data_IF_292842691949
#
_entry.id   IF_292842691949
#
_cell.length_a   1.000
_cell.length_b   1.000
_cell.length_c   1.000
_cell.angle_alpha   90.00
_cell.angle_beta   90.00
_cell.angle_gamma   90.00
#
_symmetry.space_group_name_H-M   'P 1'
#
loop_
_entity.id
_entity.type
_entity.pdbx_description
1 polymer ?
#
# COMPACT_ATOMS: atom_id res chain seq x y z
N UNK A 1 -3.04 21.92 19.92
CA UNK A 1 -3.94 22.19 21.30
C UNK A 1 -4.86 21.33 20.95
N UNK A 2 -4.86 20.08 21.80
CA UNK A 2 -5.89 19.31 22.51
C UNK A 2 -7.07 20.61 22.43
N UNK A 3 -8.30 20.03 21.66
CA UNK A 3 -9.45 20.32 21.82
C UNK A 3 -9.90 20.08 23.04
N UNK A 4 -10.39 20.92 23.97
CA UNK A 4 -11.31 20.33 25.09
C UNK A 4 -12.18 19.74 24.84
N UNK A 5 -12.93 18.63 25.59
CA UNK A 5 -13.78 17.41 25.72
C UNK A 5 -15.05 18.14 25.47
N UNK A 6 -15.02 19.26 25.68
CA UNK A 6 -16.22 20.10 26.11
C UNK A 6 -16.97 20.74 24.36
N UNK A 7 -16.07 20.77 23.85
CA UNK A 7 -16.75 20.91 22.23
C UNK A 7 -17.19 20.00 21.49
N UNK A 8 -17.26 18.33 21.79
CA UNK A 8 -17.61 17.33 21.35
C UNK A 8 -19.05 17.36 21.21
N UNK A 9 -19.43 17.16 19.94
CA UNK A 9 -21.20 16.90 19.48
C UNK A 9 -21.38 15.51 19.13
N UNK A 10 -23.22 14.91 20.10
CA UNK A 10 -23.54 14.05 19.42
C UNK A 10 -23.47 13.72 17.96
N UNK A 11 -23.30 12.59 17.74
CA UNK A 11 -23.22 11.91 16.26
C UNK A 11 -24.54 12.17 15.54
N UNK A 12 -25.89 12.16 16.60
CA UNK A 12 -26.91 12.81 15.49
C UNK A 12 -27.10 14.13 15.29
N UNK A 13 -26.37 15.16 16.19
CA UNK A 13 -26.12 16.47 15.87
C UNK A 13 -25.32 16.98 14.26
N UNK A 14 -24.18 16.08 14.60
CA UNK A 14 -23.10 15.91 12.89
C UNK A 14 -24.49 15.65 11.58
N UNK A 15 -24.78 14.55 11.99
CA UNK A 15 -25.45 13.98 10.63
C UNK A 15 -26.89 15.15 10.73
N UNK A 16 -27.29 15.71 11.08
CA UNK A 16 -28.76 16.34 11.24
C UNK A 16 -27.77 17.35 10.51
N UNK A 17 -26.77 18.32 11.57
CA UNK A 17 -26.39 18.98 10.27
C UNK A 17 -25.81 19.12 9.22
N UNK A 18 -25.44 18.12 8.77
CA UNK A 18 -24.80 17.25 7.89
C UNK A 18 -26.02 17.58 6.48
N UNK A 19 -27.17 16.70 7.12
CA UNK A 19 -28.77 16.33 6.48
C UNK A 19 -28.90 18.46 5.67
N UNK A 20 -28.97 18.96 6.90
CA UNK A 20 -29.53 20.06 6.37
C UNK A 20 -28.22 21.13 5.46
N UNK A 21 -27.38 20.79 5.80
CA UNK A 21 -25.94 21.57 4.76
C UNK A 21 -26.07 21.09 3.43
N UNK A 22 -26.05 19.59 3.27
CA UNK A 22 -26.88 18.83 1.94
C UNK A 22 -28.09 19.56 0.85
N UNK A 23 -28.88 19.45 1.97
CA UNK A 23 -30.05 19.52 1.34
C UNK A 23 -30.20 21.64 0.93
N UNK A 24 -29.62 22.44 1.76
CA UNK A 24 -29.58 23.51 1.73
C UNK A 24 -28.70 24.01 0.38
N UNK A 25 -27.41 23.20 0.43
CA UNK A 25 -26.40 23.45 -0.74
C UNK A 25 -26.98 23.15 -2.33
N UNK A 26 -28.09 23.19 -2.24
CA UNK A 26 -28.97 23.17 -3.73
C UNK A 26 -30.72 24.42 -2.97
N UNK A 27 -30.92 24.83 -3.86
CA UNK A 27 -31.64 25.95 -4.05
C UNK A 27 -33.11 25.63 -3.90
N UNK A 28 -34.16 25.60 -3.46
CA UNK A 28 -34.96 25.26 -3.57
C UNK A 28 -35.92 23.76 -2.71
N UNK A 29 -34.61 23.14 -2.73
CA UNK A 29 -34.91 21.62 -1.89
C UNK A 29 -35.92 22.07 0.11
N UNK A 30 -36.83 21.97 -0.18
CA UNK A 30 -37.83 22.38 1.25
C UNK A 30 -37.12 20.41 2.27
N UNK A 31 -37.94 20.70 3.11
CA UNK A 31 -37.37 19.65 4.27
C UNK A 31 -39.03 18.53 4.11
N UNK A 32 -39.85 19.36 3.23
CA UNK A 32 -41.08 18.43 2.52
C UNK A 32 -40.56 17.31 1.21
N UNK A 33 -39.71 17.95 0.46
CA UNK A 33 -38.88 16.97 -0.17
C UNK A 33 -38.26 16.08 0.13
N UNK A 34 -37.63 15.89 0.96
CA UNK A 34 -36.83 15.16 1.76
C UNK A 34 -37.99 14.08 2.03
N UNK A 35 -38.87 14.62 3.19
CA UNK A 35 -39.70 13.82 3.23
C UNK A 35 -40.83 12.81 2.96
N UNK A 36 -40.67 13.49 1.43
CA UNK A 36 -41.37 12.38 0.00
C UNK A 36 -40.57 11.31 0.03
N UNK A 37 -39.45 11.69 -0.33
CA UNK A 37 -38.78 10.96 -0.50
C UNK A 37 -38.33 9.84 0.08
N UNK A 38 -38.10 9.88 1.52
CA UNK A 38 -38.48 9.38 2.65
C UNK A 38 -39.70 8.11 2.35
N UNK A 39 -40.42 8.62 2.04
CA UNK A 39 -41.71 8.12 1.74
C UNK A 39 -42.05 6.79 1.10
N UNK A 40 -40.93 7.33 -0.23
CA UNK A 40 -41.07 6.33 -1.08
C UNK A 40 -39.97 4.76 -1.32
N UNK A 41 -39.24 5.16 0.26
CA UNK A 41 -38.88 3.98 0.97
C UNK A 41 -39.25 3.03 1.67
N UNK A 42 -40.56 3.58 1.78
CA UNK A 42 -41.40 3.28 3.05
C UNK A 42 -41.57 3.51 4.41
N UNK A 43 -40.94 4.65 4.54
CA UNK A 43 -40.58 5.48 5.70
C UNK A 43 -41.56 6.22 5.92
N UNK A 44 -42.10 6.09 7.09
CA UNK A 44 -43.50 7.18 7.45
C UNK A 44 -42.55 8.62 8.51
N UNK A 45 -42.08 8.95 7.18
CA UNK A 45 -41.10 10.18 7.94
C UNK A 45 -42.16 11.55 7.49
N UNK A 46 -42.41 12.82 7.99
CA UNK A 46 -42.84 14.06 7.79
C UNK A 46 -42.49 15.06 7.99
N UNK A 47 -43.03 16.28 7.56
CA UNK A 47 -41.96 17.24 7.52
C UNK A 47 -41.15 17.62 8.70
N UNK A 48 -42.08 17.56 10.43
CA UNK A 48 -41.67 17.60 11.50
C UNK A 48 -40.68 16.72 11.89
N UNK A 49 -40.84 15.33 11.31
CA UNK A 49 -39.70 14.55 11.71
C UNK A 49 -37.68 14.84 11.06
N UNK A 50 -38.06 15.47 10.24
CA UNK A 50 -36.83 16.14 8.96
C UNK A 50 -36.03 16.66 9.52
N UNK A 51 -37.06 18.03 10.19
CA UNK A 51 -37.10 19.31 10.87
C UNK A 51 -36.55 18.88 12.50
N UNK A 52 -36.79 18.05 13.10
CA UNK A 52 -36.50 17.61 14.28
C UNK A 52 -34.90 16.53 13.86
N UNK A 53 -35.07 15.67 12.92
CA UNK A 53 -33.69 15.22 12.24
C UNK A 53 -32.61 16.13 12.33
N UNK A 54 -32.79 17.36 11.77
CA UNK A 54 -31.99 18.52 11.02
C UNK A 54 -31.55 19.33 12.43
N UNK A 55 -32.11 19.28 13.78
CA UNK A 55 -31.95 19.86 14.65
C UNK A 55 -31.06 18.88 15.82
N UNK A 56 -31.03 17.71 15.20
CA UNK A 56 -29.99 16.65 16.03
C UNK A 56 -31.00 16.26 17.35
N UNK A 57 -32.10 16.18 17.13
CA UNK A 57 -33.27 16.22 18.39
C UNK A 57 -33.70 14.53 17.96
N UNK A 58 -33.88 13.93 17.16
CA UNK A 58 -34.36 13.00 16.93
C UNK A 58 -33.21 11.69 16.89
N UNK A 59 -33.26 10.49 17.19
CA UNK A 59 -32.08 9.73 17.06
C UNK A 59 -32.81 9.00 15.68
N UNK A 60 -31.28 8.48 15.21
CA UNK A 60 -32.17 7.89 13.53
C UNK A 60 -31.61 6.14 13.98
N UNK A 61 -31.94 5.50 13.30
CA UNK A 61 -32.09 3.82 13.39
C UNK A 61 -31.03 3.79 12.67
N UNK A 62 -30.37 2.73 12.22
CA UNK A 62 -29.22 2.06 11.48
C UNK A 62 -30.07 2.36 10.25
N UNK A 63 -31.18 1.60 10.07
CA UNK A 63 -31.99 1.12 8.86
C UNK A 63 -31.74 2.71 8.04
N UNK A 64 -32.81 3.69 8.56
CA UNK A 64 -32.92 4.96 8.41
C UNK A 64 -31.45 5.43 8.20
N UNK A 65 -30.95 5.32 8.71
CA UNK A 65 -29.15 6.05 8.35
C UNK A 65 -28.43 5.04 7.46
N UNK A 66 -28.81 4.08 6.80
CA UNK A 66 -28.83 3.48 5.61
C UNK A 66 -29.19 3.69 4.40
N UNK A 67 -30.47 4.44 4.51
CA UNK A 67 -30.98 4.83 3.37
C UNK A 67 -31.28 6.19 3.44
N UNK A 68 -30.78 7.19 4.31
CA UNK A 68 -30.42 8.73 4.28
C UNK A 68 -29.69 8.94 2.91
N UNK A 69 -28.61 8.40 2.63
CA UNK A 69 -27.77 9.18 1.28
C UNK A 69 -28.79 8.93 -0.22
N UNK A 70 -29.35 8.09 0.00
CA UNK A 70 -30.19 8.15 -1.10
C UNK A 70 -31.68 8.72 -1.23
N UNK A 71 -32.10 8.97 -0.01
CA UNK A 71 -33.19 9.64 0.28
C UNK A 71 -32.74 10.91 -0.06
N UNK A 72 -31.29 11.29 0.37
CA UNK A 72 -31.12 12.77 -0.03
C UNK A 72 -30.69 12.72 -1.34
N UNK A 73 -30.24 12.12 -1.97
CA UNK A 73 -29.87 11.82 -3.47
C UNK A 73 -31.10 12.23 -4.03
N UNK A 74 -32.21 11.55 -4.06
CA UNK A 74 -33.52 11.61 -4.77
C UNK A 74 -33.81 13.55 -4.29
N UNK A 75 -33.85 13.36 -3.37
CA UNK A 75 -34.58 15.13 -2.73
C UNK A 75 -33.34 16.19 -3.72
N UNK A 76 -31.93 15.54 -3.38
CA UNK A 76 -31.68 16.73 -3.63
C UNK A 76 -31.24 16.56 -5.82
N UNK A 77 -31.42 15.75 -6.08
CA UNK A 77 -31.29 15.04 -7.61
C UNK A 77 -29.66 15.54 -7.64
N UNK A 78 -28.78 14.41 -7.08
CA UNK A 78 -27.32 14.76 -7.38
C UNK A 78 -26.50 13.30 -6.45
N UNK A 79 -25.95 12.80 -6.00
CA UNK A 79 -25.48 11.55 -5.53
C UNK A 79 -24.70 12.23 -4.26
N UNK A 80 -25.66 11.88 -3.06
CA UNK A 80 -25.21 11.79 -1.91
C UNK A 80 -24.49 10.98 -1.27
N UNK A 81 -23.40 10.88 -0.45
CA UNK A 81 -22.81 9.47 0.47
C UNK A 81 -22.88 9.93 1.73
N UNK A 82 -22.78 8.66 2.32
CA UNK A 82 -23.21 8.95 4.06
C UNK A 82 -22.04 9.96 4.31
N UNK A 83 -20.30 9.88 3.93
CA UNK A 83 -19.56 10.95 4.35
C UNK A 83 -19.93 11.73 4.12
N UNK A 84 -20.40 12.43 2.92
CA UNK A 84 -20.87 13.67 3.14
C UNK A 84 -21.91 14.68 3.95
N UNK A 85 -22.36 13.71 5.17
CA UNK A 85 -23.48 14.08 5.96
C UNK A 85 -22.67 14.77 7.35
N UNK A 86 -20.67 14.02 6.97
CA UNK A 86 -19.99 14.52 8.50
C UNK A 86 -18.99 15.24 8.03
N UNK A 87 -18.66 16.39 9.29
CA UNK A 87 -17.67 17.17 8.99
C UNK A 87 -16.45 16.91 9.69
N UNK A 88 -15.11 16.72 8.60
CA UNK A 88 -14.02 16.08 9.40
C UNK A 88 -13.51 16.72 10.21
N UNK A 89 -13.81 17.48 10.70
CA UNK A 89 -13.01 19.00 11.41
C UNK A 89 -13.65 19.35 13.09
N UNK A 90 -14.97 18.13 12.98
CA UNK A 90 -15.24 18.40 14.09
C UNK A 90 -15.45 17.12 14.77
N UNK A 91 -15.71 17.15 16.20
CA UNK A 91 -15.26 16.25 16.83
C UNK A 91 -16.63 15.34 17.31
N UNK A 92 -16.41 14.00 17.27
CA UNK A 92 -17.93 13.36 17.54
C UNK A 92 -18.29 12.36 18.82
N UNK A 93 -19.26 12.33 19.19
CA UNK A 93 -19.38 11.78 20.37
C UNK A 93 -20.09 10.42 20.00
N UNK A 94 -19.54 9.21 20.23
CA UNK A 94 -20.37 7.96 19.94
C UNK A 94 -20.14 7.15 20.54
N UNK A 95 -21.47 6.49 21.51
CA UNK A 95 -21.46 5.80 22.62
C UNK A 95 -20.48 6.85 23.66
N UNK A 96 -19.45 5.66 24.65
CA UNK A 96 -18.79 6.79 25.45
C UNK A 96 -17.35 7.38 24.73
N UNK A 97 -17.47 7.20 23.49
CA UNK A 97 -16.05 7.61 22.72
C UNK A 97 -16.22 8.82 22.57
N UNK A 98 -15.20 9.81 21.99
CA UNK A 98 -15.41 10.98 21.07
C UNK A 98 -13.88 10.52 20.03
N UNK A 99 -14.25 11.28 18.84
CA UNK A 99 -13.40 11.10 18.16
C UNK A 99 -13.39 11.94 16.83
N UNK A 100 -12.71 12.33 15.45
CA UNK A 100 -13.14 13.36 14.83
C UNK A 100 -14.30 13.33 13.70
N UNK A 101 -14.48 13.71 13.16
CA UNK A 101 -15.57 12.95 12.11
C UNK A 101 -14.85 12.81 10.31
N UNK A 102 -13.35 13.12 10.68
CA UNK A 102 -12.40 12.39 9.37
C UNK A 102 -12.33 10.75 9.76
N UNK A 103 -12.21 10.23 11.30
CA UNK A 103 -12.14 8.83 11.13
C UNK A 103 -13.38 8.15 11.16
N UNK A 104 -14.95 8.83 11.42
CA UNK A 104 -16.59 8.34 11.10
C UNK A 104 -16.44 7.81 9.79
N UNK A 105 -15.79 9.11 9.33
CA UNK A 105 -15.76 9.41 7.13
C UNK A 105 -15.10 7.62 7.04
N UNK A 106 -14.12 7.47 7.36
CA UNK A 106 -13.04 6.13 7.13
C UNK A 106 -14.16 5.43 7.58
N UNK A 107 -14.70 4.94 8.55
CA UNK A 107 -15.61 4.13 9.37
C UNK A 107 -16.60 3.79 8.42
N UNK A 108 -17.43 4.78 7.96
CA UNK A 108 -18.55 4.80 7.10
C UNK A 108 -18.35 4.81 5.45
N UNK A 109 -17.06 4.64 4.85
CA UNK A 109 -16.39 4.50 3.90
C UNK A 109 -16.25 2.67 3.81
N UNK A 110 -15.99 1.87 5.08
CA UNK A 110 -15.42 0.70 4.76
C UNK A 110 -14.24 0.48 5.26
N UNK A 111 -13.26 1.54 5.58
CA UNK A 111 -11.84 1.85 5.94
C UNK A 111 -11.54 1.58 7.13
N UNK A 112 -12.27 0.99 7.87
CA UNK A 112 -12.09 1.20 9.71
C UNK A 112 -12.08 -0.75 9.95
N UNK A 113 -11.52 -1.39 9.01
CA UNK A 113 -10.87 -2.55 9.41
C UNK A 113 -9.68 -3.09 10.81
N UNK A 114 -9.03 -1.93 10.54
CA UNK A 114 -7.72 -1.95 10.90
C UNK A 114 -7.72 -1.40 12.91
N UNK A 115 -9.11 -0.55 13.32
CA UNK A 115 -8.63 -0.21 14.32
C UNK A 115 -9.80 -1.03 15.51
N UNK A 116 -9.83 -2.19 15.83
CA UNK A 116 -10.07 -3.29 16.81
C UNK A 116 -9.07 -3.61 18.01
N UNK A 117 -7.82 -2.72 18.09
CA UNK A 117 -6.84 -2.90 18.92
C UNK A 117 -6.65 -1.15 19.48
N UNK A 118 -7.56 -0.21 18.60
CA UNK A 118 -7.41 1.05 19.27
C UNK A 118 -8.34 1.17 20.56
N UNK A 119 -9.40 0.12 20.84
CA UNK A 119 -9.96 0.11 22.11
C UNK A 119 -9.94 0.10 23.61
N UNK A 120 -8.46 0.50 23.51
CA UNK A 120 -8.01 0.32 25.07
C UNK A 120 -7.09 1.73 25.52
N UNK A 121 -6.83 2.64 24.69
CA UNK A 121 -5.96 3.94 24.89
C UNK A 121 -6.61 5.12 25.32
N UNK A 122 -5.80 5.76 26.35
CA UNK A 122 -6.44 7.42 26.46
C UNK A 122 -6.64 7.94 25.31
N UNK A 123 -7.27 9.15 25.65
CA UNK A 123 -7.38 10.19 24.41
C UNK A 123 -6.15 10.94 24.59
N UNK A 124 -5.14 11.25 24.81
CA UNK A 124 -3.57 11.38 24.51
C UNK A 124 -2.54 10.63 23.89
N UNK A 125 -2.98 9.04 24.25
CA UNK A 125 -2.22 8.09 23.47
C UNK A 125 -2.76 8.21 22.07
N UNK A 126 -4.40 8.28 22.17
CA UNK A 126 -4.65 8.54 20.69
C UNK A 126 -4.45 10.01 19.89
N UNK A 127 -4.03 11.20 20.53
CA UNK A 127 -3.29 12.48 20.00
C UNK A 127 -2.15 11.99 19.72
N UNK A 128 -1.23 11.98 20.24
CA UNK A 128 0.09 11.04 20.39
C UNK A 128 0.35 10.33 18.73
N UNK A 129 -0.63 9.44 18.58
CA UNK A 129 -0.56 8.32 17.30
C UNK A 129 -0.96 9.50 16.49
N UNK A 130 -2.07 10.12 16.05
CA UNK A 130 -2.41 11.00 15.04
C UNK A 130 -1.14 11.74 14.70
N UNK A 131 -0.40 12.49 15.74
CA UNK A 131 0.81 12.95 15.59
C UNK A 131 1.72 11.99 14.92
N UNK A 132 1.88 10.78 15.07
CA UNK A 132 2.57 9.82 14.62
C UNK A 132 2.45 9.78 13.19
N UNK A 133 1.01 9.68 12.63
CA UNK A 133 0.37 9.13 11.77
C UNK A 133 0.27 10.33 10.46
N UNK A 134 0.63 11.41 10.98
CA UNK A 134 0.51 12.57 10.49
C UNK A 134 2.32 12.89 10.04
N UNK A 135 3.20 12.75 10.90
CA UNK A 135 4.91 12.43 10.77
C UNK A 135 4.84 11.29 9.57
N UNK A 136 4.36 10.14 10.10
CA UNK A 136 3.79 8.99 8.81
C UNK A 136 4.00 9.35 7.18
N UNK A 137 2.75 10.33 6.73
CA UNK A 137 2.34 10.73 5.64
C UNK A 137 3.67 11.43 5.17
N UNK A 138 4.25 12.55 5.96
CA UNK A 138 5.65 12.82 5.22
C UNK A 138 6.58 12.11 5.11
N UNK A 139 6.94 11.07 5.83
CA UNK A 139 7.99 9.68 5.83
C UNK A 139 7.42 8.92 4.78
N UNK A 140 5.92 8.62 4.47
CA UNK A 140 5.60 7.85 3.18
C UNK A 140 6.20 8.51 1.83
N UNK A 141 5.96 10.00 2.03
CA UNK A 141 6.14 11.16 0.54
C UNK A 141 7.70 10.84 0.58
N UNK A 142 8.47 10.95 1.70
CA UNK A 142 10.23 11.08 1.51
C UNK A 142 10.24 9.48 0.84
N UNK A 143 9.67 8.36 1.24
CA UNK A 143 9.80 7.03 0.68
C UNK A 143 9.68 6.86 -0.82
N UNK A 144 8.47 7.51 -1.05
CA UNK A 144 8.17 7.25 -2.69
C UNK A 144 9.07 8.12 -3.44
N UNK A 145 9.61 9.37 -3.08
CA UNK A 145 10.48 10.24 -3.65
C UNK A 145 11.85 9.18 -4.03
N UNK A 146 12.32 8.29 -2.67
CA UNK A 146 13.28 7.29 -2.45
C UNK A 146 12.78 5.97 -3.72
N UNK A 147 11.80 5.84 -3.90
CA UNK A 147 11.23 4.78 -4.94
C UNK A 147 11.99 3.50 -4.01
N UNK A 148 11.48 4.06 -2.52
CA UNK A 148 11.66 2.76 -1.61
C UNK A 148 9.99 2.06 -1.49
N UNK A 149 9.11 2.72 -2.04
CA UNK A 149 7.69 2.51 -1.84
C UNK A 149 7.04 3.00 -3.08
N UNK A 150 5.80 2.43 -3.86
CA UNK A 150 5.22 2.76 -4.40
C UNK A 150 3.41 3.67 -3.87
N UNK A 151 3.04 4.51 -5.09
CA UNK A 151 1.93 5.12 -4.49
C UNK A 151 0.79 4.56 -4.48
N UNK A 152 0.66 3.91 -4.72
CA UNK A 152 -0.65 2.77 -5.50
C UNK A 152 -0.59 1.23 -4.81
N UNK A 153 0.12 1.08 -3.95
CA UNK A 153 0.31 -0.41 -3.76
C UNK A 153 -0.91 -0.56 -2.38
N UNK A 154 -1.98 -1.07 -2.92
CA UNK A 154 -3.70 -1.26 -2.17
C UNK A 154 -2.99 -2.07 -0.56
N UNK A 155 -1.83 -2.22 -0.74
CA UNK A 155 -1.03 -3.13 0.62
C UNK A 155 -0.34 -1.84 1.33
N UNK A 156 0.24 -0.75 0.84
CA UNK A 156 0.82 0.64 1.77
C UNK A 156 0.00 1.02 2.67
N UNK A 157 0.09 -0.04 3.92
CA UNK A 157 -0.70 0.14 5.41
C UNK A 157 0.69 0.94 5.98
N UNK A 158 0.42 2.09 5.73
CA UNK A 158 0.91 3.03 6.49
C UNK A 158 1.07 2.77 7.93
N UNK A 159 0.15 1.85 8.78
CA UNK A 159 0.11 2.02 9.83
C UNK A 159 0.71 0.57 9.97
N UNK A 160 1.00 -0.49 8.88
CA UNK A 160 2.01 -2.00 9.05
C UNK A 160 2.85 -0.97 9.16
N UNK A 161 3.57 -0.81 7.77
CA UNK A 161 5.09 0.52 7.89
C UNK A 161 5.48 0.60 9.80
N UNK A 162 4.68 2.01 9.92
CA UNK A 162 4.94 2.73 11.26
C UNK A 162 4.98 0.81 12.43
N UNK A 163 4.19 0.35 12.50
CA UNK A 163 4.19 -1.12 13.59
C UNK A 163 5.53 -1.44 13.22
N UNK A 164 5.48 -2.14 11.86
CA UNK A 164 6.82 -3.00 11.82
C UNK A 164 8.03 -2.85 11.76
N UNK A 165 8.07 -1.07 11.72
CA UNK A 165 9.63 -0.28 11.64
C UNK A 165 9.87 -0.25 13.38
N UNK A 166 10.69 -0.36 13.90
CA UNK A 166 10.86 -0.38 14.89
C UNK A 166 12.01 1.05 15.10
N UNK A 167 11.79 1.65 15.43
CA UNK A 167 12.75 3.19 15.64
C UNK A 167 13.71 3.01 16.67
N UNK A 168 14.97 2.48 16.56
CA UNK A 168 15.66 2.69 17.66
C UNK A 168 16.76 3.85 17.86
N UNK A 169 17.30 3.90 18.84
CA UNK A 169 17.97 5.34 19.38
C UNK A 169 18.73 5.06 18.85
N UNK A 170 19.75 4.42 17.73
CA UNK A 170 20.76 4.34 16.67
C UNK A 170 20.22 5.07 15.40
N UNK A 171 19.28 4.71 15.33
CA UNK A 171 18.29 5.42 13.99
C UNK A 171 18.12 6.47 13.83
N UNK A 172 17.72 6.79 15.20
CA UNK A 172 17.24 8.32 15.49
C UNK A 172 18.65 9.01 15.55
N UNK A 173 19.66 9.48 15.75
CA UNK A 173 21.00 9.35 16.32
C UNK A 173 21.66 9.56 14.10
N UNK A 174 21.35 8.95 13.55
CA UNK A 174 21.82 8.27 12.60
C UNK A 174 20.95 9.67 11.28
N UNK A 175 20.06 9.51 11.78
CA UNK A 175 18.91 10.41 11.17
C UNK A 175 18.80 11.66 11.44
N UNK A 176 19.51 12.13 12.48
CA UNK A 176 19.81 13.52 12.65
C UNK A 176 21.36 14.03 12.16
N UNK A 177 21.59 13.08 12.29
CA UNK A 177 23.45 13.42 11.72
C UNK A 177 23.23 13.43 10.45
N UNK A 178 22.75 13.03 9.46
CA UNK A 178 22.29 12.88 8.08
C UNK A 178 21.61 14.04 7.67
N UNK A 179 20.63 14.79 8.89
CA UNK A 179 19.74 15.39 7.71
C UNK A 179 18.32 14.80 7.44
N UNK A 180 18.32 13.44 8.42
CA UNK A 180 16.97 12.66 7.75
C UNK A 180 16.07 12.35 8.80
N UNK A 181 15.09 11.76 8.27
CA UNK A 181 13.55 11.45 9.49
C UNK A 181 14.01 10.00 9.69
N UNK A 182 13.89 9.48 11.57
CA UNK A 182 13.56 8.42 11.58
C UNK A 182 13.56 7.02 11.66
N UNK A 183 12.11 7.63 10.82
CA UNK A 183 11.43 6.01 10.09
C UNK A 183 12.38 5.60 8.38
N UNK A 184 12.29 7.24 8.02
CA UNK A 184 13.04 6.54 7.09
C UNK A 184 14.21 5.91 6.86
N UNK A 185 15.47 6.64 7.68
CA UNK A 185 16.37 5.49 8.35
C UNK A 185 16.17 4.12 8.44
N UNK A 186 15.47 4.13 9.61
CA UNK A 186 14.94 2.27 9.63
C UNK A 186 14.50 1.92 8.89
N UNK A 187 13.57 2.37 7.88
CA UNK A 187 13.14 1.26 6.34
C UNK A 187 14.25 0.93 5.61
N UNK A 188 14.88 2.30 5.27
CA UNK A 188 16.17 2.29 4.07
C UNK A 188 17.50 0.80 4.87
N UNK A 189 16.93 1.24 6.33
CA UNK A 189 17.98 0.21 6.74
C UNK A 189 17.85 -1.40 6.73
N UNK A 190 16.44 -1.63 6.97
CA UNK A 190 16.04 -2.56 6.46
C UNK A 190 16.36 -3.02 5.04
N UNK A 191 16.28 -2.67 4.05
CA UNK A 191 15.98 -2.49 2.44
C UNK A 191 17.65 -2.88 2.62
N UNK A 192 18.66 -2.58 3.30
CA UNK A 192 19.66 -2.43 2.75
C UNK A 192 20.08 -3.71 3.37
N UNK A 193 20.48 -3.78 4.91
CA UNK A 193 20.30 -5.53 5.36
C UNK A 193 19.89 -5.85 6.14
N UNK A 194 18.59 -5.80 5.50
CA UNK A 194 17.58 -7.10 6.12
C UNK A 194 17.52 -6.71 7.50
N UNK A 195 17.90 -5.59 8.57
CA UNK A 195 17.88 -6.06 9.96
C UNK A 195 17.76 -3.78 10.09
N UNK A 196 17.15 -3.35 11.48
CA UNK A 196 18.02 -2.37 11.94
C UNK A 196 19.47 -2.02 12.12
N UNK A 197 19.72 -0.82 12.01
CA UNK A 197 21.07 -0.17 11.77
C UNK A 197 21.51 -0.50 13.11
N UNK A 198 21.44 -0.30 14.10
CA UNK A 198 21.70 -0.60 15.13
C UNK A 198 22.10 -2.24 15.57
N UNK A 199 21.12 -3.38 14.89
CA UNK A 199 21.30 -4.93 14.90
C UNK A 199 22.48 -4.95 13.70
N UNK A 200 22.77 -4.28 12.63
CA UNK A 200 23.89 -4.35 11.86
C UNK A 200 24.81 -4.49 12.33
N UNK A 201 25.11 -3.02 13.30
CA UNK A 201 26.72 -2.32 14.25
C UNK A 201 27.04 -3.09 14.97
N UNK A 202 25.77 -3.92 15.46
CA UNK A 202 26.52 -4.98 16.99
C UNK A 202 26.73 -6.00 15.80
N UNK A 203 26.05 -6.76 14.90
CA UNK A 203 27.30 -8.05 14.02
C UNK A 203 28.44 -7.90 13.39
N UNK A 204 27.79 -6.30 12.57
CA UNK A 204 29.46 -6.23 11.96
C UNK A 204 30.74 -6.16 13.32
N UNK A 205 30.47 -5.83 14.45
CA UNK A 205 31.27 -5.60 15.75
C UNK A 205 31.42 -6.76 16.02
N UNK A 206 30.57 -7.79 16.31
CA UNK A 206 31.00 -9.01 16.71
C UNK A 206 31.90 -10.10 15.46
N UNK A 207 31.63 -9.74 14.25
CA UNK A 207 32.78 -10.48 13.47
C UNK A 207 34.01 -9.58 13.02
N UNK A 208 34.06 -8.93 13.51
CA UNK A 208 35.64 -8.20 13.83
C UNK A 208 36.19 -8.35 15.09
N UNK A 209 35.47 -8.30 15.86
CA UNK A 209 35.85 -8.55 17.66
C UNK A 209 36.55 -9.85 17.65
N UNK A 210 37.71 -9.76 18.13
CA UNK A 210 38.32 -11.32 18.69
C UNK A 210 38.36 -11.51 20.31
N UNK A 211 37.95 -12.72 20.38
CA UNK A 211 37.65 -13.71 21.79
C UNK A 211 38.47 -12.76 22.49
N UNK A 212 38.62 -12.00 23.69
CA UNK A 212 39.05 -11.22 24.90
C UNK A 212 39.37 -9.55 24.28
N UNK A 213 38.78 -9.25 23.22
CA UNK A 213 38.98 -7.64 22.70
C UNK A 213 38.90 -6.61 24.41
N UNK A 214 39.67 -5.95 24.53
CA UNK A 214 39.36 -5.24 25.87
C UNK A 214 38.30 -4.18 25.38
N UNK A 215 37.37 -3.58 26.55
CA UNK A 215 36.24 -2.68 26.19
C UNK A 215 36.81 -1.34 25.59
N UNK A 216 37.45 -1.12 25.51
CA UNK A 216 37.88 0.67 24.87
C UNK A 216 38.19 0.07 23.36
N UNK A 217 38.89 -0.62 23.30
CA UNK A 217 38.99 -1.63 21.53
C UNK A 217 37.67 -1.68 21.16
N UNK A 218 36.85 -2.53 21.95
CA UNK A 218 34.98 -2.90 21.18
C UNK A 218 34.57 -1.14 20.74
N UNK A 219 34.57 -0.57 21.67
CA UNK A 219 34.05 1.44 21.90
C UNK A 219 34.63 1.67 20.50
N UNK A 220 35.92 2.25 20.26
CA UNK A 220 36.12 2.39 19.02
C UNK A 220 35.97 1.41 17.95
N UNK A 221 36.18 0.58 17.85
CA UNK A 221 35.62 -0.33 16.62
C UNK A 221 34.09 -0.38 16.59
N UNK A 222 33.03 -0.47 17.57
CA UNK A 222 31.76 0.39 17.57
C UNK A 222 31.49 1.52 16.80
N UNK A 223 32.73 2.58 17.15
CA UNK A 223 32.52 3.69 16.73
C UNK A 223 32.99 3.89 15.28
N UNK A 224 34.12 3.33 14.76
CA UNK A 224 34.24 2.91 13.19
C UNK A 224 32.63 2.48 12.47
N UNK A 225 32.64 1.11 12.76
CA UNK A 225 31.19 0.41 12.14
C UNK A 225 30.16 1.43 11.89
N UNK A 226 29.94 2.43 13.17
CA UNK A 226 28.74 2.98 13.23
C UNK A 226 29.34 4.00 11.96
N UNK A 227 30.41 4.75 11.90
CA UNK A 227 30.71 5.60 10.52
C UNK A 227 30.49 5.17 9.46
N UNK A 228 30.60 4.17 8.90
CA UNK A 228 30.82 2.97 7.97
C UNK A 228 29.52 3.20 7.38
N UNK A 229 28.58 2.72 8.30
CA UNK A 229 27.28 2.17 8.50
C UNK A 229 26.13 3.93 7.83
N UNK A 230 26.93 5.07 7.99
CA UNK A 230 26.23 5.81 8.54
C UNK A 230 26.29 6.24 6.65
N UNK A 231 27.84 6.82 6.34
CA UNK A 231 28.34 6.97 5.03
C UNK A 231 27.74 6.15 3.78
N UNK A 232 27.37 4.54 4.33
CA UNK A 232 26.87 3.12 3.54
C UNK A 232 25.38 3.92 2.85
N UNK A 233 24.81 4.68 4.94
CA UNK A 233 22.84 5.01 5.04
C UNK A 233 23.32 6.05 3.66
N UNK A 234 24.05 7.10 3.72
CA UNK A 234 24.18 8.42 2.82
C UNK A 234 24.10 8.58 1.52
N UNK A 235 25.29 7.25 1.03
CA UNK A 235 25.37 7.06 -0.02
C UNK A 235 23.74 6.45 -0.90
N UNK A 236 23.43 5.79 -0.42
CA UNK A 236 22.42 5.08 -0.87
C UNK A 236 20.87 5.99 -0.60
N UNK A 237 20.84 6.83 -0.01
CA UNK A 237 20.25 7.71 -0.24
C UNK A 237 20.34 8.63 -1.62
N UNK A 238 21.56 8.95 -1.49
CA UNK A 238 22.04 9.61 -2.67
C UNK A 238 21.49 9.38 -3.63
N UNK A 239 21.34 7.89 -3.61
CA UNK A 239 21.63 7.20 -5.44
C UNK A 239 20.27 7.15 -5.76
N UNK A 240 19.29 6.62 -4.67
CA UNK A 240 17.72 6.63 -4.92
C UNK A 240 17.48 8.22 -5.18
N UNK A 241 17.82 9.20 -4.57
CA UNK A 241 17.67 10.46 -5.20
C UNK A 241 18.07 10.49 -6.60
N UNK A 242 19.15 10.12 -6.79
CA UNK A 242 19.23 10.60 -8.27
C UNK A 242 18.91 9.79 -9.71
N UNK A 243 18.56 8.59 -8.79
CA UNK A 243 17.80 7.42 -9.87
C UNK A 243 16.45 7.05 -9.36
N UNK A 244 15.63 7.58 -9.33
CA UNK A 244 13.77 7.36 -8.46
C UNK A 244 13.34 6.85 -9.66
N UNK A 245 13.33 7.26 -10.21
CA UNK A 245 12.39 6.28 -11.20
C UNK A 245 12.51 5.06 -11.55
N UNK A 246 13.95 4.66 -11.84
CA UNK A 246 14.39 3.44 -11.93
C UNK A 246 14.15 2.43 -10.22
N UNK A 247 14.09 3.34 -9.15
CA UNK A 247 14.37 2.67 -8.05
C UNK A 247 12.58 2.45 -8.09
N UNK A 248 11.85 3.41 -8.39
CA UNK A 248 10.51 2.95 -8.04
C UNK A 248 10.03 2.36 -8.84
N UNK A 249 10.61 2.23 -10.78
CA UNK A 249 10.16 0.95 -11.21
C UNK A 249 10.11 -0.27 -10.62
N UNK A 250 11.31 -0.37 -10.27
CA UNK A 250 11.62 -1.81 -9.45
C UNK A 250 11.15 -2.27 -8.13
N UNK A 251 10.74 -1.39 -7.48
CA UNK A 251 9.81 -1.69 -6.57
C UNK A 251 8.34 -1.73 -6.38
N UNK A 252 7.64 -1.49 -7.84
CA UNK A 252 6.58 -1.67 -8.26
C UNK A 252 6.30 -2.95 -8.52
N UNK A 253 7.44 -3.62 -9.30
CA UNK A 253 7.26 -5.04 -10.32
C UNK A 253 7.53 -5.77 -9.00
N UNK A 254 8.76 -5.26 -7.73
CA UNK A 254 8.42 -6.69 -6.86
C UNK A 254 7.53 -6.50 -6.14
N UNK A 255 6.60 -5.34 -5.49
CA UNK A 255 5.34 -5.69 -5.13
C UNK A 255 4.34 -5.94 -5.70
N UNK A 256 4.08 -6.44 -7.15
CA UNK A 256 3.36 -6.63 -7.75
C UNK A 256 3.49 -8.08 -7.86
N UNK A 257 5.16 -8.96 -8.48
CA UNK A 257 5.38 -10.21 -8.00
C UNK A 257 4.69 -10.46 -6.95
N UNK A 258 5.40 -9.59 -5.55
CA UNK A 258 4.91 -10.28 -3.89
C UNK A 258 3.19 -10.31 -4.04
N UNK A 259 2.38 -9.59 -4.24
CA UNK A 259 1.22 -9.69 -4.30
C UNK A 259 0.67 -11.02 -5.38
N UNK A 260 0.83 -11.24 -6.66
CA UNK A 260 0.85 -12.32 -7.19
C UNK A 260 0.96 -13.81 -6.42
N UNK A 261 2.35 -13.72 -5.83
CA UNK A 261 2.78 -14.74 -4.74
C UNK A 261 1.79 -15.04 -3.88
N UNK A 262 1.61 -14.03 -3.48
CA UNK A 262 1.09 -14.32 -1.90
C UNK A 262 -0.78 -14.50 -2.03
N UNK A 263 -1.37 -13.93 -3.54
CA UNK A 263 -2.78 -14.89 -4.17
C UNK A 263 -2.37 -16.32 -4.56
N UNK A 264 -1.49 -16.51 -5.12
CA UNK A 264 -1.22 -17.65 -5.37
C UNK A 264 -1.21 -18.66 -4.30
N UNK A 265 -0.30 -18.09 -3.05
CA UNK A 265 0.01 -19.30 -2.30
C UNK A 265 -1.63 -19.13 -1.25
N UNK A 266 -2.32 -18.29 -1.55
CA UNK A 266 -4.19 -18.33 -0.32
C UNK A 266 -4.69 -19.07 -1.32
N UNK A 267 -4.34 -19.09 -2.41
CA UNK A 267 -5.40 -20.21 -3.31
C UNK A 267 -5.17 -21.50 -2.90
N UNK A 268 -3.92 -21.79 -3.34
CA UNK A 268 -2.85 -22.78 -2.90
C UNK A 268 -3.34 -23.39 -1.36
N UNK A 269 -3.21 -22.54 -0.33
CA UNK A 269 -3.48 -23.36 0.92
C UNK A 269 -4.83 -23.20 1.35
N UNK A 270 -5.77 -22.81 0.52
CA UNK A 270 -7.94 -22.93 1.17
C UNK A 270 -7.72 -23.87 0.63
N UNK A 271 -6.68 -25.00 0.21
CA UNK A 271 -7.09 -26.40 -0.27
C UNK A 271 -7.76 -27.25 1.28
N UNK A 272 -8.20 -26.12 2.21
CA UNK A 272 -8.65 -27.03 3.76
C UNK A 272 -10.14 -27.89 2.85
N UNK A 273 -10.07 -29.06 3.31
CA UNK A 273 -11.46 -29.40 3.03
C UNK A 273 -12.43 -29.06 3.72
N UNK A 274 -12.41 -28.40 5.02
CA UNK A 274 -13.52 -27.71 5.53
C UNK A 274 -14.20 -26.29 4.70
N UNK A 275 -13.36 -25.37 4.13
CA UNK A 275 -13.90 -24.67 3.39
C UNK A 275 -14.33 -24.88 1.75
N UNK A 276 -14.09 -26.13 1.59
CA UNK A 276 -14.60 -26.78 0.12
C UNK A 276 -16.08 -26.40 -0.07
N UNK A 277 -16.76 -26.99 1.76
CA UNK A 277 -18.59 -27.37 1.52
C UNK A 277 -18.79 -25.45 1.41
N UNK A 278 -18.16 -24.16 1.02
CA UNK A 278 -19.09 -23.39 0.97
C UNK A 278 -18.72 -22.91 0.01
N UNK A 279 -18.14 -23.53 -1.08
CA UNK A 279 -17.75 -23.61 -2.02
C UNK A 279 -18.38 -24.25 -3.54
N UNK A 280 -19.64 -24.58 -3.14
CA UNK A 280 -20.53 -25.90 -3.44
C UNK A 280 -21.53 -25.62 -4.12
N UNK A 281 -21.79 -23.90 -3.65
CA UNK A 281 -23.12 -23.10 -4.59
C UNK A 281 -22.68 -22.04 -5.19
N UNK A 282 -21.50 -22.56 -6.08
CA UNK A 282 -21.16 -21.47 -7.42
C UNK A 282 -21.31 -22.52 -8.17
N UNK A 283 -21.71 -22.48 -9.41
CA UNK A 283 -22.43 -23.86 -11.06
C UNK A 283 -20.80 -24.14 -11.37
N UNK A 284 -19.32 -23.48 -11.06
CA UNK A 284 -18.21 -24.24 -11.08
C UNK A 284 -16.80 -23.49 -10.63
N UNK A 285 -16.75 -24.42 -9.28
CA UNK A 285 -15.58 -23.90 -8.15
C UNK A 285 -14.36 -23.82 -8.76
N UNK A 286 -13.78 -25.22 -9.42
CA UNK A 286 -13.05 -25.57 -10.49
C UNK A 286 -12.32 -25.06 -10.70
N UNK A 287 -13.00 -24.46 -12.02
CA UNK A 287 -12.30 -23.67 -12.93
C UNK A 287 -12.43 -21.64 -12.51
N UNK A 288 -12.83 -21.71 -11.67
CA UNK A 288 -12.31 -20.35 -10.59
C UNK A 288 -10.73 -20.31 -9.87
N UNK A 289 -10.68 -21.38 -9.49
CA UNK A 289 -9.00 -21.92 -9.04
C UNK A 289 -8.34 -22.18 -9.94
N UNK A 290 -8.76 -22.73 -10.72
CA UNK A 290 -7.83 -22.96 -12.04
C UNK A 290 -7.60 -21.65 -12.64
N UNK A 291 -8.26 -20.65 -12.74
CA UNK A 291 -8.40 -19.68 -13.33
C UNK A 291 -7.60 -18.50 -12.72
N UNK A 292 -7.56 -18.70 -11.05
CA UNK A 292 -6.88 -17.78 -10.68
C UNK A 292 -5.65 -18.05 -10.03
N UNK A 293 -5.24 -19.41 -10.22
CA UNK A 293 -4.16 -20.13 -9.99
C UNK A 293 -2.89 -19.85 -11.34
N UNK A 294 -3.57 -19.71 -12.89
CA UNK A 294 -3.07 -19.48 -14.14
C UNK A 294 -3.07 -18.24 -14.30
N UNK A 295 -3.71 -17.55 -13.78
CA UNK A 295 -3.54 -15.89 -14.14
C UNK A 295 -2.44 -15.09 -12.71
N UNK A 296 -2.00 -15.83 -11.82
CA UNK A 296 -1.41 -15.11 -11.07
C UNK A 296 -0.03 -16.00 -11.11
N UNK A 297 0.14 -16.80 -11.63
CA UNK A 297 1.39 -17.66 -12.08
C UNK A 297 1.54 -16.81 -13.29
N UNK A 298 1.40 -16.46 -14.25
CA UNK A 298 1.29 -15.44 -15.82
C UNK A 298 1.55 -13.96 -15.29
N UNK A 299 1.01 -13.43 -14.32
CA UNK A 299 1.37 -12.15 -13.60
C UNK A 299 2.65 -12.17 -12.73
N UNK A 300 2.82 -13.14 -12.46
CA UNK A 300 4.19 -13.29 -11.50
C UNK A 300 5.54 -13.37 -12.45
N UNK A 301 4.98 -14.10 -14.00
CA UNK A 301 5.77 -14.36 -14.76
C UNK A 301 6.63 -12.85 -15.58
N UNK A 302 5.75 -12.23 -15.85
CA UNK A 302 5.15 -10.82 -16.38
C UNK A 302 6.35 -10.26 -15.20
N UNK A 303 5.82 -10.16 -14.23
CA UNK A 303 6.66 -9.19 -13.27
C UNK A 303 8.08 -9.46 -13.49
N UNK A 304 8.60 -10.84 -12.87
CA UNK A 304 9.99 -11.48 -13.21
C UNK A 304 10.87 -11.31 -14.33
N UNK A 305 10.17 -11.02 -15.52
CA UNK A 305 10.91 -9.98 -16.74
C UNK A 305 10.83 -9.07 -16.53
N UNK A 306 9.71 -8.38 -16.10
CA UNK A 306 10.31 -6.96 -16.08
C UNK A 306 11.44 -6.46 -14.72
N UNK A 307 11.21 -6.99 -13.48
CA UNK A 307 12.25 -7.03 -12.80
C UNK A 307 13.61 -7.01 -13.19
N UNK A 308 14.09 -8.42 -14.48
CA UNK A 308 15.40 -8.71 -15.00
C UNK A 308 15.51 -7.31 -15.96
N UNK A 309 14.66 -6.71 -16.41
CA UNK A 309 15.17 -6.07 -17.43
C UNK A 309 15.29 -4.83 -16.91
N UNK A 310 14.54 -4.36 -15.15
CA UNK A 310 14.86 -2.93 -14.57
C UNK A 310 16.45 -3.40 -13.98
N UNK A 311 16.55 -4.80 -13.53
CA UNK A 311 18.04 -4.83 -12.65
C UNK A 311 19.63 -4.87 -14.23
N UNK A 312 18.97 -5.20 -15.60
CA UNK A 312 20.14 -4.87 -16.12
C UNK A 312 20.55 -3.27 -16.39
N UNK A 313 19.13 -2.46 -16.25
CA UNK A 313 19.48 -1.17 -16.52
C UNK A 313 20.43 -0.36 -15.29
N UNK A 314 20.09 -1.38 -14.34
CA UNK A 314 21.36 -1.12 -13.00
C UNK A 314 22.48 -1.29 -13.17
N UNK A 315 22.50 -2.33 -14.21
CA UNK A 315 23.97 -3.10 -14.24
C UNK A 315 24.70 -1.96 -15.03
N UNK A 316 24.19 -1.80 -16.15
CA UNK A 316 24.56 -0.63 -17.23
C UNK A 316 24.55 0.82 -16.32
N UNK A 317 24.15 0.95 -15.84
CA UNK A 317 24.41 2.35 -15.23
C UNK A 317 25.42 2.07 -13.55
N UNK A 318 25.99 0.71 -13.87
CA UNK A 318 27.09 0.56 -12.36
C UNK A 318 26.25 0.89 -10.84
N UNK A 319 25.23 0.68 -10.87
CA UNK A 319 24.41 0.67 -9.64
C UNK A 319 24.42 -0.89 -8.95
N UNK A 320 24.18 -0.35 -7.33
CA UNK A 320 23.97 -1.88 -6.76
C UNK A 320 23.10 -2.16 -7.39
N UNK A 321 22.97 -3.81 -7.54
CA UNK A 321 21.38 -4.19 -7.43
C UNK A 321 20.23 -4.48 -6.27
N UNK A 322 19.09 -3.68 -6.19
CA UNK A 322 18.58 -4.16 -5.04
C UNK A 322 18.52 -5.35 -4.49
N UNK A 323 18.35 -5.68 -3.60
CA UNK A 323 17.60 -6.47 -2.78
C UNK A 323 16.20 -7.24 -3.41
N UNK A 324 15.99 -8.51 -3.30
CA UNK A 324 14.85 -9.17 -3.88
C UNK A 324 14.47 -10.12 -2.24
N UNK A 325 12.93 -10.02 -2.67
CA UNK A 325 12.01 -10.52 -1.65
C UNK A 325 12.61 -12.18 -1.37
N UNK A 326 12.66 -12.88 -0.16
CA UNK A 326 12.51 -14.28 -0.01
C UNK A 326 12.10 -15.30 -0.75
N UNK A 327 12.19 -16.40 -1.65
CA UNK A 327 11.37 -17.24 -2.68
C UNK A 327 11.64 -16.44 -3.86
N UNK A 328 11.91 -15.01 -4.18
CA UNK A 328 12.08 -14.85 -5.43
C UNK A 328 13.45 -15.88 -6.11
N UNK A 329 12.72 -15.98 -7.73
CA UNK A 329 13.71 -16.92 -8.64
C UNK A 329 15.17 -16.22 -8.18
N UNK A 330 15.85 -17.03 -8.80
CA UNK A 330 17.55 -16.73 -8.73
C UNK A 330 17.48 -15.50 -9.81
N UNK A 331 17.29 -15.10 -10.79
CA UNK A 331 16.93 -14.64 -11.77
C UNK A 331 19.06 -14.76 -12.00
N UNK A 332 20.12 -13.98 -11.49
CA UNK A 332 21.42 -13.73 -11.47
C UNK A 332 21.77 -15.67 -12.32
N UNK A 333 21.26 -16.29 -11.32
CA UNK A 333 21.84 -17.33 -11.62
C UNK A 333 21.27 -18.09 -13.25
N UNK A 334 19.82 -17.64 -13.99
CA UNK A 334 19.50 -18.27 -14.80
C UNK A 334 19.62 -17.71 -15.99
N UNK A 335 19.78 -15.73 -15.74
CA UNK A 335 20.48 -15.16 -16.55
C UNK A 335 21.89 -15.10 -16.99
N UNK A 336 22.54 -15.57 -15.93
CA UNK A 336 23.80 -16.34 -16.47
C UNK A 336 23.53 -17.86 -17.01
N UNK A 337 22.95 -18.84 -16.86
CA UNK A 337 22.51 -19.64 -17.70
C UNK A 337 22.13 -19.60 -18.91
N UNK A 338 21.16 -18.38 -19.60
CA UNK A 338 20.26 -18.28 -20.70
C UNK A 338 21.81 -17.22 -21.21
N UNK A 339 22.65 -16.61 -20.85
CA UNK A 339 23.57 -15.78 -21.54
C UNK A 339 24.11 -16.84 -21.82
N UNK A 340 24.61 -18.07 -21.46
CA UNK A 340 25.63 -19.53 -21.79
C UNK A 340 24.87 -20.14 -22.43
N UNK A 341 23.28 -20.14 -22.75
CA UNK A 341 22.64 -20.92 -23.91
C UNK A 341 22.37 -20.13 -24.88
N UNK A 342 22.51 -18.80 -24.99
CA UNK A 342 22.31 -17.79 -26.26
C UNK A 342 23.99 -17.89 -26.40
N UNK A 343 25.28 -17.50 -26.22
CA UNK A 343 26.86 -17.90 -26.24
C UNK A 343 26.72 -19.17 -26.80
N UNK A 344 26.38 -20.51 -25.85
CA UNK A 344 26.26 -21.63 -27.07
C UNK A 344 25.66 -21.78 -28.02
N UNK A 345 24.88 -21.64 -28.56
CA UNK A 345 23.68 -21.23 -29.80
C UNK A 345 24.67 -19.95 -30.79
N UNK A 346 26.02 -21.11 -31.30
CA UNK A 346 26.28 -19.70 -31.75
C UNK A 346 25.43 -19.14 -32.87
N UNK A 347 25.84 -18.31 -33.82
CA UNK A 347 25.05 -17.37 -34.92
C UNK A 347 24.88 -18.73 -35.87
N UNK A 348 23.39 -18.85 -36.17
CA UNK A 348 22.43 -19.75 -36.94
C UNK A 348 23.65 -19.90 -38.36
N UNK A 349 24.33 -21.10 -38.77
CA UNK A 349 25.53 -20.62 -39.89
C UNK A 349 24.65 -20.37 -41.09
N UNK A 350 25.11 -19.11 -41.93
CA UNK A 350 24.61 -18.54 -43.15
C UNK A 350 23.82 -20.15 -43.72
N UNK A 351 22.83 -19.99 -43.46
CA UNK A 351 22.12 -21.36 -44.30
C UNK A 351 22.40 -20.97 -45.83
N UNK A 352 22.97 -21.94 -46.33
CA UNK A 352 23.72 -22.22 -47.97
C UNK A 352 22.05 -21.49 -48.75
N UNK A 353 22.22 -20.46 -49.52
CA UNK A 353 21.08 -19.95 -50.33
C UNK A 353 20.93 -21.19 -51.72
N UNK A 354 20.20 -21.83 -52.01
CA UNK A 354 20.07 -22.71 -53.06
C UNK A 354 20.06 -22.28 -54.31
N UNK A 355 21.51 -23.09 -55.06
CA UNK A 355 21.50 -22.60 -56.43
C UNK A 355 20.92 -22.41 -56.96
N UNK A 356 20.13 -20.89 -57.98
CA UNK A 356 19.07 -21.32 -58.95
C UNK A 356 19.75 -21.92 -60.05
N UNK A 357 19.61 -22.73 -60.16
CA UNK A 357 19.23 -23.79 -61.61
C UNK A 357 18.64 -23.01 -62.58
N UNK A 358 19.27 -22.46 -63.42
CA UNK A 358 18.44 -21.81 -64.52
C UNK A 358 17.81 -23.36 -65.56
N UNK A 359 17.04 -22.23 -65.93
CA UNK A 359 15.37 -22.61 -66.74
C UNK A 359 16.39 -22.11 -67.94
N UNK A 360 16.85 -22.77 -68.56
CA UNK A 360 17.17 -22.67 -70.34
C UNK A 360 15.64 -22.51 -71.26
N UNK A 361 15.22 -21.45 -71.77
CA UNK A 361 14.45 -21.17 -73.02
C UNK A 361 15.06 -20.85 -73.91
N UNK A 362 15.20 -22.13 -74.58
CA UNK A 362 15.70 -21.91 -76.50
C UNK A 362 15.56 -23.90 -76.91
N UNK A 363 14.44 -24.12 -77.42
CA UNK A 363 14.74 -24.86 -78.73
C UNK A 363 13.08 -25.11 -78.78
N UNK A 364 13.08 -24.63 -80.61
CA UNK A 364 12.36 -24.71 -81.83
C UNK A 364 12.55 -26.56 -82.11
N UNK A 365 11.30 -26.81 -82.64
CA UNK A 365 11.46 -27.90 -83.65
C UNK A 365 9.92 -28.62 -83.81
N UNK A 366 9.26 -28.39 -84.25
CA UNK A 366 8.86 -28.65 -86.18
C UNK A 366 8.86 -30.05 -86.65
N UNK A 367 7.43 -31.04 -86.45
CA UNK A 367 6.65 -31.75 -87.55
C UNK A 367 5.33 -31.75 -87.56
#
# INVERSE_FOLDING_TARGET
MTPDHTDSRSLRAVIGEGVRRVRTAKKGVRQEDVAKAARSYGLNWDYSRVAALERGEKAISAEELALLPDILSIACVRLVKLPNLIDPDVWVQVGGRVMPGSDLIKIYAGQGALRAQAAHTNPDDWIRRNVEVTRAWDDRDRLMRLGAIVENSEYFDLHALVASVTVGLTEERTARRIGERPLVVAYLSRLLWGRPLGEQRDRLVSERADAGDDPARLRALRGRVTRQLIDEMTAEIGRREAHHDLYAEHTRHVEFWSLNRDRYHAVSATSDPKLHQHRIDTDSPGTVDEWLTNTSRRDMDIAERAIADVREQFRERGLPLPTLPSGFPRLDAEATALARLAAASGPLGEADTPSTHGIDPTNEDTQ
#
